data_IF_594277509220
#
_entry.id   IF_594277509220
#
_cell.length_a   1.000
_cell.length_b   1.000
_cell.length_c   1.000
_cell.angle_alpha   90.00
_cell.angle_beta   90.00
_cell.angle_gamma   90.00
#
_symmetry.space_group_name_H-M   'P 1'
#
loop_
_entity.id
_entity.type
_entity.pdbx_description
1 polymer ?
#
# COMPACT_ATOMS: atom_id res chain seq x y z
N UNK A 1 12.76 -9.27 0.08
CA UNK A 1 11.85 -8.82 0.15
C UNK A 1 12.16 -7.46 0.35
N UNK A 2 12.59 -6.33 -0.91
CA UNK A 2 12.78 -4.97 -1.06
C UNK A 2 11.72 -4.48 -1.52
N UNK A 3 10.82 -4.24 -0.95
CA UNK A 3 10.05 -3.17 -1.28
C UNK A 3 9.09 -3.07 -0.08
N UNK A 4 8.23 -1.73 0.29
CA UNK A 4 7.32 -2.32 1.84
C UNK A 4 7.36 -1.24 2.67
N UNK A 5 7.05 -0.53 3.53
CA UNK A 5 6.63 0.16 4.53
C UNK A 5 5.67 -0.67 5.88
N UNK A 6 6.63 -0.33 6.82
CA UNK A 6 6.20 -0.65 7.93
C UNK A 6 5.02 0.45 8.78
N UNK A 7 3.94 -0.13 9.16
CA UNK A 7 3.24 0.97 9.41
C UNK A 7 2.59 0.62 10.93
N UNK A 8 2.79 -0.17 11.40
CA UNK A 8 2.27 -0.59 12.66
C UNK A 8 2.67 -1.98 12.70
N UNK A 9 1.60 -2.49 14.01
CA UNK A 9 1.71 -4.01 14.77
C UNK A 9 0.22 -4.23 15.32
N UNK A 10 0.04 -4.99 14.97
CA UNK A 10 -1.68 -6.46 15.52
C UNK A 10 -1.10 -7.17 15.92
N UNK A 11 -1.96 -7.73 17.20
CA UNK A 11 -2.06 -9.00 17.92
C UNK A 11 -2.59 -10.07 16.87
N UNK A 12 -2.03 -11.22 17.14
CA UNK A 12 -2.59 -12.46 16.24
C UNK A 12 -3.97 -12.95 15.82
N UNK A 13 -4.36 -12.40 17.18
CA UNK A 13 -6.34 -12.76 17.25
C UNK A 13 -6.66 -11.26 16.64
N UNK A 14 -6.11 -10.01 16.78
CA UNK A 14 -7.18 -9.15 15.34
C UNK A 14 -6.85 -9.67 14.17
N UNK A 15 -6.45 -10.66 13.62
CA UNK A 15 -6.50 -10.31 12.36
C UNK A 15 -8.09 -10.51 11.49
N UNK A 16 -8.54 -11.12 12.29
CA UNK A 16 -9.97 -10.98 12.13
C UNK A 16 -10.79 -9.73 11.98
N UNK A 17 -10.75 -9.18 13.18
CA UNK A 17 -11.40 -8.27 12.93
C UNK A 17 -10.26 -6.64 12.37
N UNK A 18 -9.08 -7.13 12.22
CA UNK A 18 -8.30 -5.96 10.50
C UNK A 18 -8.93 -6.28 9.65
N UNK A 19 -9.54 -7.43 9.20
CA UNK A 19 -9.90 -7.78 7.83
C UNK A 19 -11.25 -7.28 7.69
N UNK A 20 -11.75 -7.16 8.85
CA UNK A 20 -13.48 -6.70 8.48
C UNK A 20 -13.55 -5.27 8.26
N UNK A 21 -12.27 -4.55 9.26
CA UNK A 21 -12.46 -2.83 9.18
C UNK A 21 -11.97 -2.98 7.98
N UNK A 22 -10.81 -3.20 7.00
CA UNK A 22 -10.33 -2.83 5.94
C UNK A 22 -11.30 -3.38 4.54
N UNK A 23 -12.36 -3.95 5.25
CA UNK A 23 -13.72 -4.14 4.19
C UNK A 23 -14.66 -2.91 4.09
N UNK A 24 -14.80 -1.62 5.14
CA UNK A 24 -14.73 -0.70 5.16
C UNK A 24 -14.26 0.67 4.03
N UNK A 25 -13.18 0.31 3.35
CA UNK A 25 -12.62 1.24 2.58
C UNK A 25 -12.68 0.31 1.06
N UNK A 26 -13.47 1.60 0.67
CA UNK A 26 -14.44 1.22 -0.89
C UNK A 26 -13.39 0.70 -1.80
N UNK A 27 -13.44 -0.09 -2.44
CA UNK A 27 -12.69 -0.89 -4.06
C UNK A 27 -13.96 -0.83 -4.85
N UNK A 28 -13.76 0.32 -5.87
CA UNK A 28 -14.73 0.15 -6.83
C UNK A 28 -14.10 -0.37 -8.28
N UNK A 29 -15.11 -1.84 -8.59
CA UNK A 29 -14.46 -1.94 -9.82
C UNK A 29 -14.93 -1.57 -11.09
N UNK A 30 -14.11 -1.56 -11.99
CA UNK A 30 -13.95 -1.24 -12.77
C UNK A 30 -14.07 0.24 -13.56
N UNK A 31 -13.34 0.74 -12.01
CA UNK A 31 -13.34 2.48 -12.28
C UNK A 31 -11.87 2.39 -13.09
N UNK A 32 -11.61 3.44 -14.29
CA UNK A 32 -10.52 3.72 -14.93
C UNK A 32 -9.57 4.28 -13.98
N UNK A 33 -10.11 5.01 -13.11
CA UNK A 33 -9.90 6.03 -12.19
C UNK A 33 -9.65 5.38 -10.49
N UNK A 34 -9.15 4.30 -10.88
CA UNK A 34 -9.19 3.61 -8.94
C UNK A 34 -7.61 3.54 -8.70
N UNK A 35 -6.78 3.95 -7.96
CA UNK A 35 -5.51 4.21 -7.98
C UNK A 35 -5.34 3.10 -6.38
N UNK A 36 -4.82 2.32 -6.05
CA UNK A 36 -4.47 1.61 -5.25
C UNK A 36 -3.61 1.92 -4.12
N UNK A 37 -3.07 3.36 -4.53
CA UNK A 37 -2.57 4.02 -3.48
C UNK A 37 -3.26 4.75 -2.80
N UNK A 38 -4.63 5.13 -3.52
CA UNK A 38 -5.32 5.74 -2.52
C UNK A 38 -6.08 4.62 -1.55
N UNK A 39 -6.52 4.04 -1.63
CA UNK A 39 -6.63 2.84 -1.18
C UNK A 39 -6.74 2.52 -0.23
N UNK A 40 -5.01 2.64 -0.47
CA UNK A 40 -3.71 2.42 1.03
C UNK A 40 -3.64 3.58 1.59
N UNK A 41 -3.69 4.55 1.56
CA UNK A 41 -4.02 5.85 2.29
C UNK A 41 -4.89 5.74 2.84
N UNK A 42 -5.95 5.49 2.23
CA UNK A 42 -7.60 5.66 3.03
C UNK A 42 -7.80 4.49 4.19
N UNK A 43 -7.04 3.24 3.80
CA UNK A 43 -6.93 2.18 4.56
C UNK A 43 -6.06 2.63 6.20
N UNK A 44 -5.10 2.94 5.72
CA UNK A 44 -4.10 3.55 6.56
C UNK A 44 -5.04 4.78 7.94
N UNK A 45 -5.75 5.59 6.82
CA UNK A 45 -6.60 6.74 7.49
C UNK A 45 -7.23 6.05 8.39
N UNK A 46 -8.18 4.96 8.00
CA UNK A 46 -8.82 4.48 8.88
C UNK A 46 -8.56 3.88 10.02
N UNK A 47 -7.67 2.83 10.10
CA UNK A 47 -6.99 2.72 11.35
C UNK A 47 -6.02 3.44 12.28
N UNK A 48 -5.95 4.43 11.67
CA UNK A 48 -5.28 5.32 12.85
C UNK A 48 -6.75 5.82 13.74
N UNK A 49 -7.58 6.11 13.32
CA UNK A 49 -8.84 6.36 13.93
C UNK A 49 -9.00 5.38 15.38
N UNK A 50 -8.72 4.00 14.70
CA UNK A 50 -9.09 2.95 15.69
C UNK A 50 -8.04 2.05 15.82
N UNK A 51 -7.66 2.31 17.53
CA UNK A 51 -6.90 1.23 17.97
C UNK A 51 -5.29 1.26 18.34
N UNK A 52 -4.76 2.44 17.93
CA UNK A 52 -3.14 2.50 18.04
C UNK A 52 -2.33 1.84 17.52
N UNK A 53 -2.72 1.06 16.56
CA UNK A 53 -2.21 0.04 15.60
C UNK A 53 -1.19 0.88 14.87
N UNK A 54 -1.27 1.83 14.50
CA UNK A 54 -0.10 2.21 13.39
C UNK A 54 0.99 2.79 14.44
N UNK A 55 2.18 2.97 14.15
CA UNK A 55 3.37 3.79 14.98
C UNK A 55 2.74 5.16 15.12
N UNK A 56 3.36 5.70 16.06
CA UNK A 56 2.99 7.43 15.92
C UNK A 56 4.64 7.65 15.36
N UNK A 57 4.46 8.66 14.22
CA UNK A 57 4.91 9.46 13.01
C UNK A 57 4.53 8.92 11.81
N UNK A 58 3.78 7.87 11.64
CA UNK A 58 3.47 7.53 10.01
C UNK A 58 2.30 8.38 9.60
N UNK A 59 3.02 9.55 8.56
CA UNK A 59 2.25 10.61 8.00
C UNK A 59 1.92 10.14 6.62
N UNK A 60 0.85 10.81 5.89
CA UNK A 60 0.52 10.07 4.66
C UNK A 60 1.57 10.14 3.49
N UNK A 61 2.49 11.54 3.34
CA UNK A 61 3.57 11.99 3.03
C UNK A 61 4.52 10.56 2.70
N UNK A 62 4.77 9.83 4.29
CA UNK A 62 5.59 9.01 3.80
C UNK A 62 5.34 7.87 3.71
N UNK A 63 4.13 7.60 3.45
CA UNK A 63 3.59 6.43 2.69
C UNK A 63 3.90 6.44 1.54
N UNK A 64 3.10 7.91 1.02
CA UNK A 64 3.31 8.12 -0.54
C UNK A 64 3.66 7.84 -1.57
N UNK A 65 5.74 8.75 -0.60
CA UNK A 65 6.67 8.81 -0.95
C UNK A 65 7.06 7.03 -1.09
N UNK A 66 7.03 6.29 -0.30
CA UNK A 66 7.77 5.17 -0.31
C UNK A 66 6.42 3.72 -1.26
N UNK A 67 5.44 4.47 -1.72
CA UNK A 67 4.37 3.88 -2.93
C UNK A 67 4.80 4.07 -4.07
N UNK A 68 5.37 5.12 -4.27
CA UNK A 68 6.24 6.15 -5.59
C UNK A 68 7.46 5.32 -5.85
N UNK A 69 8.20 5.48 -4.94
CA UNK A 69 9.29 4.31 -4.72
C UNK A 69 9.29 3.54 -5.25
N UNK A 70 8.36 2.57 -4.88
CA UNK A 70 7.89 0.89 -5.13
C UNK A 70 7.44 0.68 -6.96
N UNK A 71 6.18 2.25 -7.08
CA UNK A 71 6.33 2.09 -8.04
C UNK A 71 7.23 2.26 -9.86
N UNK A 72 8.13 3.24 -8.86
CA UNK A 72 9.11 3.50 -9.84
C UNK A 72 10.06 2.06 -10.41
N UNK A 73 10.58 1.63 -9.29
CA UNK A 73 11.20 0.41 -8.70
C UNK A 73 10.60 -0.92 -9.94
N UNK A 74 8.72 -0.87 -9.74
CA UNK A 74 8.43 -1.50 -10.66
C UNK A 74 8.89 -1.49 -12.34
N UNK A 75 8.44 0.03 -12.54
CA UNK A 75 8.57 0.58 -13.57
C UNK A 75 10.26 -0.07 -14.28
N UNK A 76 11.22 0.70 -13.81
CA UNK A 76 12.64 0.13 -14.02
C UNK A 76 12.88 -1.34 -14.59
N UNK A 77 12.49 -2.07 -13.43
CA UNK A 77 12.54 -3.46 -13.62
C UNK A 77 11.87 -3.82 -15.04
N UNK A 78 10.60 -3.28 -15.32
CA UNK A 78 9.87 -3.80 -16.62
C UNK A 78 11.12 -3.42 -17.90
N UNK A 79 10.79 -2.06 -17.91
CA UNK A 79 12.12 -1.55 -18.54
C UNK A 79 13.08 -2.10 -19.19
N UNK A 80 13.80 -2.60 -18.29
CA UNK A 80 14.82 -3.38 -17.87
C UNK A 80 14.97 -4.79 -18.46
N UNK A 81 13.83 -5.44 -18.16
CA UNK A 81 13.21 -6.91 -18.93
C UNK A 81 13.24 -6.50 -20.48
N UNK A 82 12.26 -6.00 -20.88
CA UNK A 82 12.30 -5.60 -21.97
C UNK A 82 13.01 -5.12 -23.17
N UNK A 83 13.85 -4.47 -22.28
CA UNK A 83 15.08 -4.34 -23.02
C UNK A 83 16.22 -5.34 -23.38
N UNK A 84 16.24 -6.27 -22.24
CA UNK A 84 16.64 -7.65 -22.93
C UNK A 84 15.80 -8.56 -23.74
N UNK A 85 14.26 -8.91 -23.34
CA UNK A 85 14.21 -9.52 -24.64
C UNK A 85 14.10 -9.28 -26.19
N UNK A 86 14.37 -8.07 -26.37
CA UNK A 86 13.98 -7.02 -27.77
C UNK A 86 15.61 -6.87 -28.13
N UNK A 87 16.85 -7.08 -27.28
CA UNK A 87 18.06 -7.09 -28.02
C UNK A 87 18.49 -8.59 -28.48
N UNK A 88 17.88 -9.32 -28.19
CA UNK A 88 18.47 -11.02 -29.21
C UNK A 88 17.87 -10.88 -30.72
#
# INVERSE_FOLDING_TARGET
MRGGIRIGDIRSDALLWLKEKLKEVQVIRHNPDFDCQNWALGAIQLLKDVGDIIYSGITEERVRQELQKEEERWEEADDTIIERLFSS
#
